data_IF_374663116389
#
_entry.id   IF_374663116389
#
_cell.length_a   1.000
_cell.length_b   1.000
_cell.length_c   1.000
_cell.angle_alpha   90.00
_cell.angle_beta   90.00
_cell.angle_gamma   90.00
#
_symmetry.space_group_name_H-M   'P 1'
#
loop_
_entity.id
_entity.type
_entity.pdbx_description
1 polymer ?
#
# COMPACT_ATOMS: atom_id res chain seq x y z
N UNK A 1 21.38 8.76 2.68
CA UNK A 1 20.06 8.21 3.16
C UNK A 1 20.20 6.50 3.49
N UNK A 2 19.58 6.21 3.98
CA UNK A 2 19.02 4.88 4.15
C UNK A 2 18.39 4.05 3.25
N UNK A 3 18.39 2.94 2.27
CA UNK A 3 17.52 2.17 1.60
C UNK A 3 17.11 0.92 2.06
N UNK A 4 16.17 0.72 1.72
CA UNK A 4 15.18 -0.59 1.61
C UNK A 4 16.26 -1.99 1.63
N UNK A 5 16.72 -2.90 2.66
CA UNK A 5 17.74 -3.47 2.67
C UNK A 5 17.57 -4.97 1.76
N UNK A 6 18.40 -5.07 1.04
CA UNK A 6 17.96 -6.08 0.04
C UNK A 6 17.19 -7.32 0.08
N UNK A 7 16.94 -7.73 1.79
CA UNK A 7 16.10 -8.43 2.00
C UNK A 7 14.81 -8.50 1.57
N UNK A 8 14.31 -7.49 1.55
CA UNK A 8 13.17 -6.92 0.70
C UNK A 8 12.62 -6.56 -0.33
N UNK A 9 11.71 -7.17 -1.10
CA UNK A 9 11.35 -7.23 -2.11
C UNK A 9 10.04 -5.93 -2.10
N UNK A 10 10.07 -5.10 -3.33
CA UNK A 10 9.01 -3.87 -3.42
C UNK A 10 8.67 -3.58 -5.10
N UNK A 11 7.39 -3.94 -5.08
CA UNK A 11 6.57 -3.85 -5.81
C UNK A 11 6.04 -2.57 -5.94
N UNK A 12 5.57 -1.81 -7.58
CA UNK A 12 4.68 -0.67 -7.50
C UNK A 12 3.65 -0.16 -8.90
N UNK A 13 2.93 0.26 -8.91
CA UNK A 13 2.06 0.62 -10.03
C UNK A 13 1.57 2.32 -10.10
N UNK A 14 1.77 2.72 -11.01
CA UNK A 14 1.51 4.64 -11.02
C UNK A 14 0.07 4.56 -11.76
N UNK A 15 -1.01 5.18 -11.27
CA UNK A 15 -1.89 5.52 -11.37
C UNK A 15 -2.39 7.12 -11.83
N UNK A 16 -2.27 7.07 -12.99
CA UNK A 16 -3.08 8.97 -13.32
C UNK A 16 -4.14 8.81 -12.55
N UNK A 17 -3.98 10.57 -12.09
CA UNK A 17 -4.96 11.19 -11.76
C UNK A 17 -6.30 11.43 -12.00
N UNK A 18 -6.33 11.02 -13.29
CA UNK A 18 -7.47 11.30 -14.41
C UNK A 18 -8.49 10.42 -14.09
N UNK A 19 -7.89 8.62 -13.46
CA UNK A 19 -9.12 7.65 -12.65
C UNK A 19 -9.57 7.78 -11.39
N UNK A 20 -9.19 9.19 -10.66
CA UNK A 20 -9.60 9.17 -9.27
C UNK A 20 -11.08 9.17 -9.54
N UNK A 21 -11.70 9.86 -10.27
CA UNK A 21 -13.29 9.79 -10.29
C UNK A 21 -13.79 8.23 -10.34
N UNK A 22 -13.37 7.38 -11.02
CA UNK A 22 -13.34 6.05 -11.31
C UNK A 22 -13.01 5.04 -9.68
N UNK A 23 -12.14 5.38 -9.39
CA UNK A 23 -11.30 5.09 -7.84
C UNK A 23 -12.45 5.60 -6.91
N UNK A 24 -13.03 6.46 -7.09
CA UNK A 24 -14.05 7.56 -5.85
C UNK A 24 -15.52 6.69 -5.92
N UNK A 25 -15.74 6.19 -7.45
CA UNK A 25 -17.26 5.63 -7.62
C UNK A 25 -16.62 4.41 -6.75
N UNK A 26 -15.56 3.44 -6.80
CA UNK A 26 -15.94 2.69 -6.73
C UNK A 26 -16.02 2.24 -5.07
N UNK A 27 -15.14 3.37 -4.16
CA UNK A 27 -15.35 3.61 -2.60
C UNK A 27 -16.71 4.12 -2.39
N UNK A 28 -17.55 4.70 -3.00
CA UNK A 28 -18.92 5.34 -3.29
C UNK A 28 -19.58 3.96 -3.03
N UNK A 29 -19.59 3.70 -4.04
CA UNK A 29 -20.09 1.76 -3.93
C UNK A 29 -20.68 0.91 -2.97
N UNK A 30 -18.84 0.78 -2.05
CA UNK A 30 -19.01 0.25 -0.95
C UNK A 30 -19.36 0.80 0.38
N UNK A 31 -19.70 2.23 0.10
CA UNK A 31 -20.33 2.78 1.26
C UNK A 31 -21.38 2.84 1.26
N UNK A 32 -21.99 2.38 -0.15
CA UNK A 32 -23.77 2.53 -0.36
C UNK A 32 -24.37 1.26 -0.62
N UNK A 33 -23.88 0.05 -0.78
CA UNK A 33 -23.68 -1.09 -0.77
C UNK A 33 -24.01 -1.68 0.75
N UNK A 34 -25.37 -1.97 0.98
CA UNK A 34 -25.94 -2.45 2.14
C UNK A 34 -25.08 -4.04 3.03
N UNK A 35 -24.49 -4.19 2.39
CA UNK A 35 -23.54 -5.29 2.49
C UNK A 35 -22.77 -5.27 3.77
N UNK A 36 -22.18 -3.71 3.71
CA UNK A 36 -21.85 -3.19 5.18
C UNK A 36 -22.40 -2.74 6.00
N UNK A 37 -22.02 -3.02 7.12
CA UNK A 37 -22.93 -3.03 8.42
C UNK A 37 -23.21 -1.47 8.65
N UNK A 38 -24.46 -1.34 9.40
CA UNK A 38 -24.81 -0.29 10.02
C UNK A 38 -23.88 0.20 11.00
N UNK A 39 -22.47 -0.19 10.72
CA UNK A 39 -21.46 0.03 12.14
C UNK A 39 -20.99 1.36 11.79
N UNK A 40 -21.35 2.07 12.77
CA UNK A 40 -21.27 3.97 12.53
C UNK A 40 -19.46 3.69 12.64
N UNK A 41 -18.72 2.60 13.37
CA UNK A 41 -17.46 2.88 13.78
C UNK A 41 -17.03 2.82 12.08
N UNK A 42 -17.32 1.60 11.55
CA UNK A 42 -16.93 1.03 9.99
C UNK A 42 -17.03 2.57 9.02
N UNK A 43 -18.82 2.99 9.17
CA UNK A 43 -18.91 4.03 8.15
C UNK A 43 -18.20 5.14 8.55
N UNK A 44 -17.76 5.60 9.56
CA UNK A 44 -16.72 6.88 9.77
C UNK A 44 -15.16 6.20 9.23
N UNK A 45 -14.72 4.96 9.80
CA UNK A 45 -13.54 4.77 8.94
C UNK A 45 -13.45 5.15 6.97
N UNK A 46 -14.84 4.16 6.74
CA UNK A 46 -14.20 4.42 5.11
C UNK A 46 -14.54 5.84 4.49
N UNK A 47 -15.44 6.80 5.36
CA UNK A 47 -16.12 7.79 4.79
C UNK A 47 -14.91 8.93 4.47
N UNK A 48 -13.81 9.08 5.39
CA UNK A 48 -12.19 9.36 4.91
C UNK A 48 -11.73 9.34 3.77
N UNK A 49 -11.68 7.91 3.41
CA UNK A 49 -11.52 7.53 1.83
C UNK A 49 -11.51 8.31 0.81
N UNK A 50 -10.67 9.11 0.29
CA UNK A 50 -11.01 10.25 -0.86
C UNK A 50 -10.03 9.95 -2.00
N UNK A 51 -10.66 9.40 -3.38
CA UNK A 51 -9.82 10.20 -3.88
C UNK A 51 -9.76 11.19 -5.12
N UNK A 52 -9.04 11.93 -4.70
CA UNK A 52 -8.69 13.68 -5.29
C UNK A 52 -7.64 14.14 -5.03
N UNK A 53 -7.64 15.02 -6.21
CA UNK A 53 -6.42 15.76 -6.10
C UNK A 53 -5.98 16.47 -4.74
N UNK A 54 -4.81 16.61 -4.03
CA UNK A 54 -4.65 17.44 -2.39
C UNK A 54 -4.38 18.66 -2.50
N UNK A 55 -5.37 19.50 -1.95
CA UNK A 55 -5.92 20.82 -2.01
C UNK A 55 -4.29 21.43 -2.13
N UNK A 56 -3.31 20.92 -1.03
CA UNK A 56 -2.06 21.51 -0.93
C UNK A 56 -1.26 20.76 -1.72
N UNK A 57 -1.49 20.03 -3.38
CA UNK A 57 -0.61 19.73 -3.74
C UNK A 57 -0.93 19.33 -5.31
N UNK A 58 -2.03 20.47 -5.69
CA UNK A 58 -3.20 20.79 -7.13
C UNK A 58 -2.22 19.98 -8.14
N UNK A 59 -0.64 20.03 -8.39
CA UNK A 59 0.20 19.87 -9.44
C UNK A 59 0.35 18.13 -10.23
N UNK A 60 -0.83 17.37 -8.66
CA UNK A 60 -0.26 15.48 -9.05
C UNK A 60 -1.20 15.03 -10.27
N UNK A 61 0.07 14.34 -11.01
CA UNK A 61 -0.77 13.54 -11.72
C UNK A 61 -0.70 12.35 -11.75
N UNK A 62 -0.19 12.05 -10.78
CA UNK A 62 0.11 10.21 -10.52
C UNK A 62 -0.24 9.95 -8.94
N UNK A 63 -0.63 8.76 -8.47
CA UNK A 63 -0.85 7.94 -7.51
C UNK A 63 -0.29 6.62 -7.36
N UNK A 64 0.85 6.56 -7.04
CA UNK A 64 2.05 5.50 -6.54
C UNK A 64 1.76 4.66 -5.66
N UNK A 65 0.55 3.58 -6.19
CA UNK A 65 0.93 2.46 -4.95
C UNK A 65 1.98 1.31 -5.07
N UNK A 66 2.66 1.20 -3.69
CA UNK A 66 3.51 0.08 -3.55
C UNK A 66 3.60 -0.62 -2.32
N UNK A 67 3.72 -2.13 -2.54
CA UNK A 67 3.78 -2.71 -2.02
C UNK A 67 5.19 -3.45 -1.48
N UNK A 68 5.16 -3.37 -0.20
CA UNK A 68 6.52 -3.68 0.43
C UNK A 68 6.36 -5.27 1.12
N UNK A 69 7.03 -6.09 1.11
CA UNK A 69 7.94 -7.49 1.97
C UNK A 69 7.30 -7.07 3.22
N UNK A 70 6.57 -7.88 4.10
CA UNK A 70 7.10 -8.26 5.24
C UNK A 70 7.48 -8.99 5.56
N UNK A 71 8.87 -9.28 6.50
CA UNK A 71 9.83 -10.10 6.99
C UNK A 71 8.87 -11.17 7.92
N UNK A 72 8.72 -12.50 8.06
CA UNK A 72 8.30 -13.20 8.94
C UNK A 72 9.53 -13.66 9.67
N UNK A 73 9.08 -13.86 11.16
CA UNK A 73 10.00 -14.16 12.15
C UNK A 73 9.76 -15.31 12.18
N UNK A 74 11.14 -16.37 12.17
CA UNK A 74 11.26 -17.56 12.94
C UNK A 74 11.32 -17.71 14.37
N UNK A 75 10.68 -18.05 15.19
CA UNK A 75 10.85 -18.29 16.83
C UNK A 75 10.74 -19.84 17.03
N UNK A 76 12.15 -20.02 17.67
CA UNK A 76 12.13 -21.45 18.48
C UNK A 76 12.15 -21.67 19.75
N UNK A 77 11.38 -21.95 19.86
CA UNK A 77 10.93 -22.68 21.83
C UNK A 77 10.91 -24.34 22.28
N UNK A 78 12.02 -23.72 23.64
CA UNK A 78 12.02 -25.38 24.34
C UNK A 78 10.25 -25.14 24.81
N UNK A 79 9.71 -26.71 24.56
CA UNK A 79 8.75 -27.65 25.08
C UNK A 79 9.00 -29.16 25.89
N UNK A 80 8.63 -28.92 26.64
CA UNK A 80 8.72 -30.72 27.14
C UNK A 80 10.21 -31.63 26.18
N UNK A 81 11.29 -30.69 26.36
CA UNK A 81 12.65 -31.16 25.63
C UNK A 81 12.70 -31.46 24.30
N UNK A 82 11.31 -30.69 23.48
CA UNK A 82 11.10 -30.49 22.27
C UNK A 82 11.26 -29.23 21.99
N UNK A 83 12.23 -28.90 20.41
CA UNK A 83 12.38 -27.59 19.81
C UNK A 83 10.37 -27.59 18.88
N UNK A 84 10.14 -26.18 19.56
CA UNK A 84 8.98 -25.85 18.51
C UNK A 84 9.46 -24.42 17.57
N UNK A 85 8.54 -24.29 16.29
CA UNK A 85 9.02 -23.68 16.01
C UNK A 85 8.01 -22.90 15.64
N UNK A 86 7.54 -21.29 15.79
CA UNK A 86 6.69 -20.64 15.27
C UNK A 86 6.81 -19.53 14.62
N UNK A 87 5.98 -19.13 13.76
CA UNK A 87 6.40 -18.49 12.82
C UNK A 87 5.41 -17.20 13.07
N UNK A 88 5.55 -15.87 13.03
CA UNK A 88 5.43 -14.31 13.53
C UNK A 88 5.69 -13.86 12.41
N UNK A 89 4.18 -12.81 12.24
CA UNK A 89 4.09 -12.13 10.94
C UNK A 89 4.55 -10.67 11.51
N UNK A 90 4.82 -9.45 11.17
CA UNK A 90 4.43 -8.30 11.81
C UNK A 90 2.83 -7.90 11.49
N UNK A 91 2.59 -7.05 12.79
CA UNK A 91 3.17 -5.88 13.31
C UNK A 91 3.87 -6.08 14.85
N UNK A 92 3.84 -7.67 14.85
CA UNK A 92 4.22 -8.00 16.42
C UNK A 92 6.13 -7.72 16.91
N UNK A 93 6.57 -7.10 15.60
CA UNK A 93 7.93 -6.84 15.65
C UNK A 93 8.39 -5.99 14.86
N UNK A 94 9.28 -5.07 14.82
CA UNK A 94 9.71 -4.20 14.10
C UNK A 94 9.87 -4.88 12.73
N UNK A 95 9.69 -4.21 11.67
CA UNK A 95 9.50 -4.59 10.07
C UNK A 95 11.17 -4.32 9.62
N UNK A 96 11.89 -3.40 10.55
CA UNK A 96 13.64 -3.41 10.06
C UNK A 96 13.34 -2.23 8.90
N UNK A 97 12.30 -1.22 8.63
CA UNK A 97 12.26 -0.46 7.83
C UNK A 97 11.44 0.88 7.77
N UNK A 98 11.43 1.90 7.71
CA UNK A 98 10.49 3.03 7.89
C UNK A 98 9.63 3.46 6.80
N UNK A 99 8.80 4.26 6.32
CA UNK A 99 8.04 4.53 5.56
C UNK A 99 9.01 5.72 4.57
N UNK A 100 9.60 6.28 4.87
CA UNK A 100 10.71 7.38 4.47
C UNK A 100 11.99 6.14 4.06
N UNK A 101 12.17 4.98 4.41
CA UNK A 101 13.23 4.32 3.61
C UNK A 101 12.23 3.87 2.43
N UNK A 102 10.79 3.29 2.84
CA UNK A 102 9.73 3.16 1.05
C UNK A 102 10.00 4.10 0.73
N UNK A 103 9.85 5.37 1.03
CA UNK A 103 9.72 6.50 -0.58
C UNK A 103 11.18 6.98 -1.27
N UNK A 104 12.18 6.56 -0.16
CA UNK A 104 13.58 6.62 -0.97
C UNK A 104 13.71 5.99 -1.86
N UNK A 105 13.42 4.41 -1.55
CA UNK A 105 14.03 3.45 -2.66
C UNK A 105 13.13 3.80 -3.41
N UNK A 106 11.84 3.84 -3.49
CA UNK A 106 10.97 4.13 -4.57
C UNK A 106 11.20 5.45 -5.46
N UNK A 107 11.87 6.44 -5.02
CA UNK A 107 12.37 7.51 -5.72
C UNK A 107 13.61 7.01 -6.32
N UNK A 108 14.18 6.23 -6.08
CA UNK A 108 15.21 5.62 -7.03
C UNK A 108 14.90 3.88 -7.96
N UNK A 109 13.98 3.80 -7.41
CA UNK A 109 12.97 2.79 -8.57
C UNK A 109 12.80 3.29 -9.59
N UNK A 110 12.14 4.44 -9.35
CA UNK A 110 11.62 5.38 -10.80
C UNK A 110 12.16 5.98 -11.57
N UNK A 111 13.71 6.46 -10.61
CA UNK A 111 14.52 7.14 -11.23
C UNK A 111 13.76 8.88 -11.24
N UNK A 112 13.51 8.86 -9.90
CA UNK A 112 12.34 10.17 -9.99
C UNK A 112 13.69 11.46 -9.81
N UNK A 113 13.57 12.33 -10.28
CA UNK A 113 14.25 13.83 -10.69
C UNK A 113 13.76 14.29 -9.45
N UNK A 114 15.22 15.21 -8.27
CA UNK A 114 15.46 15.64 -7.48
C UNK A 114 14.11 17.15 -7.59
N UNK A 115 13.53 17.32 -8.39
CA UNK A 115 12.28 18.59 -8.86
C UNK A 115 11.31 17.98 -8.57
N UNK A 116 11.23 16.77 -8.67
CA UNK A 116 9.81 16.55 -8.90
C UNK A 116 9.55 15.70 -6.91
N UNK A 117 8.46 15.63 -6.76
CA UNK A 117 7.74 15.69 -4.98
C UNK A 117 6.93 13.85 -5.62
N UNK A 118 7.46 13.58 -3.79
CA UNK A 118 6.56 12.26 -3.33
C UNK A 118 5.89 12.46 -2.37
N UNK A 119 4.25 12.75 -2.02
CA UNK A 119 3.74 13.15 -1.12
C UNK A 119 2.66 12.05 -0.32
N UNK A 120 3.24 11.23 0.59
CA UNK A 120 2.62 10.25 1.19
C UNK A 120 1.09 10.41 1.41
N UNK A 121 0.32 9.83 1.60
CA UNK A 121 -1.37 9.73 1.75
C UNK A 121 -1.82 8.04 2.45
N UNK A 122 -2.19 8.76 3.48
CA UNK A 122 -2.44 7.70 4.45
C UNK A 122 -3.96 7.72 4.60
N UNK A 123 -4.72 8.05 4.27
CA UNK A 123 -6.27 8.52 3.90
C UNK A 123 -6.82 7.81 2.64
N UNK A 124 -6.21 6.65 2.12
CA UNK A 124 -6.89 5.79 1.05
C UNK A 124 -7.57 4.49 1.31
N UNK A 125 -7.54 3.95 0.07
CA UNK A 125 -8.27 2.40 0.31
C UNK A 125 -7.17 1.53 -0.95
N UNK A 126 -6.19 1.67 0.03
CA UNK A 126 -4.90 0.71 -0.43
C UNK A 126 -5.22 -0.51 -0.75
N UNK A 127 -6.16 -1.26 -0.09
CA UNK A 127 -6.29 -2.26 -0.98
C UNK A 127 -7.01 -2.34 -2.12
N UNK A 128 -8.15 -1.49 -2.26
CA UNK A 128 -8.53 -1.03 -3.75
C UNK A 128 -7.62 -0.67 -4.60
N UNK A 129 -7.01 -0.05 -4.32
CA UNK A 129 -5.66 0.66 -4.97
C UNK A 129 -4.70 0.02 -6.20
N UNK A 130 -4.63 -1.13 -4.89
CA UNK A 130 -4.02 -2.08 -5.17
C UNK A 130 -4.08 -3.02 -6.28
N UNK A 131 -5.30 -3.08 -6.46
CA UNK A 131 -6.06 -4.62 -6.96
C UNK A 131 -6.50 -3.63 -8.29
N UNK A 132 -6.93 -2.22 -8.42
CA UNK A 132 -7.41 -1.90 -9.29
C UNK A 132 -6.55 -1.27 -10.54
N UNK A 133 -5.24 -0.86 -9.72
CA UNK A 133 -3.92 -0.89 -10.63
C UNK A 133 -3.43 -1.98 -11.38
N UNK A 134 -3.72 -3.60 -10.70
CA UNK A 134 -2.98 -4.99 -11.14
C UNK A 134 -2.04 -5.09 -10.07
N UNK A 135 -2.24 -4.20 -9.55
CA UNK A 135 -0.46 -4.56 -8.43
C UNK A 135 -0.89 -5.66 -7.28
N UNK A 136 -2.39 -5.83 -7.00
CA UNK A 136 -1.82 -7.28 -6.48
C UNK A 136 -3.65 -7.58 -6.48
N UNK A 137 -4.24 -8.92 -5.98
CA UNK A 137 -5.99 -9.62 -6.17
C UNK A 137 -6.08 -9.38 -4.95
N UNK A 138 -7.59 -9.14 -4.47
CA UNK A 138 -8.04 -10.18 -3.45
C UNK A 138 -7.86 -11.29 -3.00
N UNK A 139 -7.79 -11.89 -1.64
CA UNK A 139 -8.10 -13.71 -1.59
C UNK A 139 -9.35 -13.51 -0.91
N UNK A 140 -10.30 -14.70 -0.81
CA UNK A 140 -11.11 -15.02 -0.38
C UNK A 140 -11.39 -14.65 1.30
N UNK A 141 -10.28 -14.37 2.14
CA UNK A 141 -10.48 -13.84 3.05
C UNK A 141 -10.13 -11.58 3.54
N UNK A 142 -10.39 -11.38 2.23
CA UNK A 142 -10.07 -9.83 2.19
C UNK A 142 -8.79 -9.37 2.08
N UNK A 143 -7.75 -10.37 2.29
CA UNK A 143 -6.67 -9.48 1.94
C UNK A 143 -5.90 -9.65 0.92
N UNK A 144 -4.78 -8.32 0.77
CA UNK A 144 -4.39 -8.02 -0.58
C UNK A 144 -2.86 -9.10 -0.86
N UNK A 145 -3.06 -9.76 -1.79
CA UNK A 145 -2.11 -10.62 -2.78
C UNK A 145 -1.34 -10.03 -3.54
N UNK A 146 -0.06 -9.99 -3.61
CA UNK A 146 0.84 -8.99 -4.23
C UNK A 146 2.15 -10.00 -4.72
N UNK A 147 1.91 -10.42 -6.05
CA UNK A 147 2.86 -11.78 -6.56
C UNK A 147 3.53 -12.76 -5.97
N UNK A 148 4.85 -12.76 -5.68
CA UNK A 148 5.47 -13.58 -5.05
C UNK A 148 5.76 -13.59 -3.44
N UNK A 149 5.03 -11.99 -3.00
CA UNK A 149 5.05 -11.84 -1.71
C UNK A 149 4.07 -12.40 -0.91
N UNK A 150 2.51 -12.58 -1.61
CA UNK A 150 1.87 -13.33 -1.07
C UNK A 150 1.00 -11.94 -0.62
N UNK A 151 0.57 -12.30 0.87
CA UNK A 151 -0.43 -11.66 1.84
C UNK A 151 0.43 -10.85 3.03
N UNK A 152 1.62 -11.49 3.01
CA UNK A 152 2.75 -10.24 3.80
C UNK A 152 3.08 -9.42 3.44
N UNK A 153 2.66 -8.22 3.24
CA UNK A 153 3.10 -7.16 2.23
C UNK A 153 2.52 -5.39 3.42
N UNK A 154 2.95 -4.63 3.79
CA UNK A 154 2.72 -3.41 3.41
C UNK A 154 2.48 -2.40 2.61
N UNK A 155 1.13 -1.75 2.31
CA UNK A 155 1.13 -0.94 1.14
C UNK A 155 1.28 0.44 1.75
N UNK A 156 1.82 1.11 0.82
CA UNK A 156 1.67 2.98 1.06
C UNK A 156 1.67 3.29 -0.56
N UNK A 157 1.06 4.87 -0.08
CA UNK A 157 0.68 5.32 -1.27
C UNK A 157 0.72 6.60 -1.46
N UNK A 158 1.93 6.93 -2.66
CA UNK A 158 2.32 8.42 -2.75
C UNK A 158 1.50 8.98 -3.98
N UNK A 159 1.72 10.09 -4.10
CA UNK A 159 1.66 11.30 -5.20
C UNK A 159 2.63 11.97 -5.69
N UNK A 160 2.76 11.79 -6.84
CA UNK A 160 3.69 12.43 -7.32
C UNK A 160 3.70 13.72 -8.65
N UNK A 161 4.26 14.87 -9.14
CA UNK A 161 3.76 15.60 -10.18
C UNK A 161 4.65 15.36 -10.86
N UNK A 162 5.42 14.21 -11.58
CA UNK A 162 5.99 13.47 -12.33
C UNK A 162 5.28 12.48 -13.17
N UNK A 163 5.25 12.96 -14.48
CA UNK A 163 4.42 12.60 -15.80
C UNK A 163 5.09 11.69 -16.46
N UNK A 164 6.49 11.28 -16.12
CA UNK A 164 7.62 10.28 -16.87
C UNK A 164 6.82 8.96 -16.52
N UNK A 165 5.84 8.58 -15.69
CA UNK A 165 5.41 7.28 -15.34
C UNK A 165 4.31 6.84 -16.39
N UNK A 166 4.15 5.87 -16.76
CA UNK A 166 3.61 4.07 -17.38
C UNK A 166 1.93 4.68 -16.61
N UNK A 167 1.24 4.68 -17.31
CA UNK A 167 -0.13 4.27 -16.04
C UNK A 167 -0.60 3.27 -16.01
N UNK A 168 -0.57 2.65 -15.21
CA UNK A 168 -1.11 0.99 -14.71
C UNK A 168 -2.80 0.77 -14.70
N UNK A 169 -3.28 1.70 -15.21
CA UNK A 169 -4.61 1.43 -15.45
C UNK A 169 -5.62 0.61 -16.58
#
# INVERSE_FOLDING_TARGET
MEELPAKFQMEYRAVSSKHFSELQTDVDRLQTANKIHNNEVFQSYIADFKYQVPKNFPETKFLIIVAVSKPIAKIQFQYKNEAHDVYIGSPYYDSGYTEEIVQESLRKRINLPSDFKLVQNRKLHLKLLAVRSGLGVYGRNNLCYVGDMGCFVNLYAFFTDYEGLTDSW
#
